data_IF_829674307098
#
_entry.id   IF_829674307098
#
_cell.length_a   1.000
_cell.length_b   1.000
_cell.length_c   1.000
_cell.angle_alpha   90.00
_cell.angle_beta   90.00
_cell.angle_gamma   90.00
#
_symmetry.space_group_name_H-M   'P 1'
#
loop_
_entity.id
_entity.type
_entity.pdbx_description
1 polymer ?
#
# COMPACT_ATOMS: atom_id res chain seq x y z
N UNK A 1 -26.18 24.21 37.93
CA UNK A 1 -25.42 24.72 36.56
C UNK A 1 -24.17 23.75 37.37
N UNK A 2 -23.30 23.62 38.52
CA UNK A 2 -22.39 23.08 38.15
C UNK A 2 -21.67 21.14 37.89
N UNK A 3 -23.51 20.53 37.72
CA UNK A 3 -23.24 19.28 36.71
C UNK A 3 -23.10 19.63 35.09
N UNK A 4 -23.49 20.54 34.62
CA UNK A 4 -23.56 20.76 33.29
C UNK A 4 -22.25 21.08 33.11
N UNK A 5 -21.03 21.72 33.38
CA UNK A 5 -19.82 22.14 33.61
C UNK A 5 -18.96 21.03 33.42
N UNK A 6 -19.25 20.10 33.90
CA UNK A 6 -18.18 18.61 33.95
C UNK A 6 -18.46 17.83 32.79
N UNK A 7 -20.00 17.62 32.65
CA UNK A 7 -20.13 17.09 31.05
C UNK A 7 -19.71 17.35 29.90
N UNK A 8 -19.22 18.77 30.08
CA UNK A 8 -18.70 19.64 28.82
C UNK A 8 -16.95 19.19 28.96
N UNK A 9 -16.62 19.41 29.78
CA UNK A 9 -15.16 18.89 29.83
C UNK A 9 -14.87 17.30 29.57
N UNK A 10 -15.57 16.26 30.38
CA UNK A 10 -15.65 14.99 29.39
C UNK A 10 -15.75 14.76 28.31
N UNK A 11 -16.83 15.22 27.89
CA UNK A 11 -16.77 15.05 26.00
C UNK A 11 -15.47 16.06 25.22
N UNK A 12 -15.08 17.38 26.02
CA UNK A 12 -13.49 17.80 25.11
C UNK A 12 -12.78 16.63 25.22
N UNK A 13 -12.53 15.94 26.36
CA UNK A 13 -11.20 14.96 26.49
C UNK A 13 -11.91 13.85 25.04
N UNK A 14 -12.65 13.40 25.27
CA UNK A 14 -13.09 12.41 24.05
C UNK A 14 -12.62 12.94 22.81
N UNK A 15 -13.06 13.79 22.35
CA UNK A 15 -12.64 14.53 21.30
C UNK A 15 -11.20 14.63 20.66
N UNK A 16 -10.12 14.63 21.48
CA UNK A 16 -8.73 14.77 21.86
C UNK A 16 -8.34 13.69 21.58
N UNK A 17 -8.52 12.65 22.56
CA UNK A 17 -8.12 11.35 22.23
C UNK A 17 -8.50 10.55 21.14
N UNK A 18 -9.75 10.69 20.05
CA UNK A 18 -10.03 10.19 19.03
C UNK A 18 -9.37 11.00 18.04
N UNK A 19 -8.67 12.45 17.85
CA UNK A 19 -8.09 12.70 16.85
C UNK A 19 -7.08 12.40 17.14
N UNK A 20 -6.01 11.14 17.37
CA UNK A 20 -4.79 10.80 17.06
C UNK A 20 -4.61 10.48 16.19
N UNK A 21 -5.07 10.92 14.56
CA UNK A 21 -4.25 10.82 13.16
C UNK A 21 -2.78 10.53 12.98
N UNK A 22 -2.26 9.34 13.03
CA UNK A 22 -0.95 9.07 13.00
C UNK A 22 -0.83 9.96 11.21
N UNK A 23 -0.02 11.07 12.15
CA UNK A 23 0.82 11.69 10.54
C UNK A 23 1.63 10.96 10.11
N UNK A 24 1.63 9.71 9.52
CA UNK A 24 2.88 8.65 9.13
C UNK A 24 3.25 9.53 7.73
N UNK A 25 5.00 10.64 8.88
CA UNK A 25 5.52 11.21 8.00
C UNK A 25 5.91 10.24 6.73
N UNK A 26 5.24 11.11 5.47
CA UNK A 26 5.87 10.00 3.94
C UNK A 26 7.38 11.43 3.55
N UNK A 27 7.70 10.95 3.65
CA UNK A 27 9.23 10.70 3.05
C UNK A 27 9.27 10.66 1.92
N UNK A 28 10.06 11.16 1.22
CA UNK A 28 10.45 10.42 -0.58
C UNK A 28 11.27 9.29 -0.27
N UNK A 29 10.96 8.90 -1.50
CA UNK A 29 11.21 7.38 -1.29
C UNK A 29 10.40 5.99 -1.13
N UNK A 30 10.77 4.88 -1.17
CA UNK A 30 9.91 3.88 -1.18
C UNK A 30 9.90 3.62 0.64
N UNK A 31 8.78 3.69 0.93
CA UNK A 31 8.38 3.18 2.45
C UNK A 31 7.32 2.25 2.89
N UNK A 32 7.59 0.82 3.64
CA UNK A 32 7.19 -0.24 3.64
C UNK A 32 5.81 0.25 3.77
N UNK A 33 4.73 -0.78 3.54
CA UNK A 33 3.15 -0.32 3.63
C UNK A 33 2.73 -1.83 4.42
N UNK A 34 1.57 -2.24 4.95
CA UNK A 34 1.17 -3.12 5.37
C UNK A 34 0.09 -3.75 4.57
N UNK A 35 -0.02 -4.61 4.33
CA UNK A 35 -0.66 -5.45 2.78
C UNK A 35 -2.69 -5.10 3.18
N UNK A 36 -2.73 -4.37 2.50
CA UNK A 36 -4.39 -4.52 2.79
C UNK A 36 -5.62 -4.59 1.83
N UNK A 37 -6.63 -5.07 1.86
CA UNK A 37 -7.66 -4.89 0.83
C UNK A 37 -7.71 -3.90 -0.42
N UNK A 38 -7.44 -3.00 0.03
CA UNK A 38 -7.44 -1.70 -1.13
C UNK A 38 -6.01 -1.78 -1.96
N UNK A 39 -4.55 -2.89 -1.80
CA UNK A 39 -3.84 -2.96 -2.62
C UNK A 39 -4.25 -4.52 -3.91
N UNK A 40 -5.37 -4.77 -3.13
CA UNK A 40 -5.24 -6.47 -3.98
C UNK A 40 -5.94 -6.44 -5.68
N UNK A 41 -5.84 -5.25 -6.06
CA UNK A 41 -6.26 -5.06 -7.54
C UNK A 41 -5.02 -4.32 -8.00
N UNK A 42 -3.91 -3.44 -7.21
CA UNK A 42 -2.57 -3.38 -7.86
C UNK A 42 -2.06 -4.28 -8.12
N UNK A 43 -2.06 -5.04 -6.98
CA UNK A 43 -0.93 -6.81 -6.59
C UNK A 43 -1.89 -7.76 -7.87
N UNK A 44 -2.54 -7.93 -8.03
CA UNK A 44 -3.76 -8.36 -9.15
C UNK A 44 -2.75 -7.98 -10.72
N UNK A 45 -2.87 -6.45 -10.76
CA UNK A 45 -2.13 -5.43 -12.08
C UNK A 45 -0.76 -6.33 -12.30
N UNK A 46 -0.03 -6.38 -11.06
CA UNK A 46 1.35 -6.50 -10.79
C UNK A 46 1.60 -8.28 -11.22
N UNK A 47 0.72 -9.20 -10.82
CA UNK A 47 0.97 -10.69 -11.30
C UNK A 47 0.35 -11.20 -12.47
N UNK A 48 -0.65 -10.32 -13.04
CA UNK A 48 -0.58 -10.42 -14.62
C UNK A 48 0.27 -9.49 -15.80
N UNK A 49 0.92 -8.26 -15.06
CA UNK A 49 2.02 -8.26 -15.84
C UNK A 49 2.94 -9.30 -15.79
N UNK A 50 3.84 -9.81 -14.74
CA UNK A 50 5.05 -10.98 -14.60
C UNK A 50 4.23 -12.37 -15.30
N UNK A 51 3.07 -12.64 -15.53
CA UNK A 51 3.06 -13.67 -16.31
C UNK A 51 2.76 -13.41 -17.45
N UNK A 52 2.60 -12.18 -17.83
CA UNK A 52 2.90 -11.79 -19.15
C UNK A 52 4.15 -11.68 -20.29
N UNK A 53 5.12 -11.04 -19.11
CA UNK A 53 6.49 -11.81 -18.97
C UNK A 53 6.84 -12.85 -19.25
N UNK A 54 6.03 -13.83 -18.94
CA UNK A 54 7.03 -15.40 -18.90
C UNK A 54 7.56 -15.17 -17.27
N UNK A 55 7.41 -14.29 -16.48
CA UNK A 55 8.38 -14.46 -15.26
C UNK A 55 7.67 -15.46 -13.76
N UNK A 56 6.49 -15.58 -14.16
CA UNK A 56 5.19 -16.33 -13.43
C UNK A 56 4.16 -17.20 -14.37
N UNK A 57 4.40 -18.14 -14.49
CA UNK A 57 3.00 -19.21 -14.74
C UNK A 57 1.99 -19.35 -14.08
N UNK A 58 1.27 -20.06 -14.55
CA UNK A 58 -0.20 -20.52 -14.35
C UNK A 58 0.11 -21.39 -12.68
N UNK A 59 1.31 -22.70 -12.85
CA UNK A 59 1.41 -23.29 -11.87
C UNK A 59 3.36 -22.92 -10.54
N UNK A 60 2.89 -21.33 -11.25
CA UNK A 60 3.86 -20.60 -10.05
C UNK A 60 3.21 -20.52 -8.97
N UNK A 61 3.70 -21.01 -7.64
CA UNK A 61 3.16 -20.07 -6.09
C UNK A 61 3.80 -18.85 -5.69
N UNK A 62 3.57 -17.47 -6.69
CA UNK A 62 4.44 -16.59 -5.88
C UNK A 62 3.87 -16.34 -4.23
N UNK A 63 4.83 -15.81 -3.77
CA UNK A 63 4.99 -15.67 -2.48
C UNK A 63 5.11 -13.69 -2.24
N UNK A 64 3.88 -13.38 -1.58
CA UNK A 64 4.26 -11.90 -1.41
C UNK A 64 4.68 -11.68 0.11
N UNK A 65 6.05 -11.50 0.06
CA UNK A 65 6.92 -11.27 0.84
C UNK A 65 7.08 -9.86 1.57
N UNK A 66 6.67 -8.47 0.54
CA UNK A 66 6.71 -7.28 1.21
C UNK A 66 6.22 -6.55 0.38
N UNK A 67 5.24 -5.16 0.54
CA UNK A 67 5.32 -4.19 0.12
C UNK A 67 5.27 -2.51 0.57
N UNK A 68 5.91 -1.79 -0.56
CA UNK A 68 6.71 -0.86 -0.62
C UNK A 68 5.73 0.44 -1.15
N UNK A 69 5.11 1.28 -0.70
CA UNK A 69 4.94 2.77 -1.74
C UNK A 69 5.67 4.02 -1.71
N UNK A 70 5.84 4.38 -2.61
CA UNK A 70 6.09 5.75 -3.16
C UNK A 70 5.10 6.92 -4.14
N UNK A 71 5.20 8.07 -2.83
CA UNK A 71 4.84 9.09 -3.44
C UNK A 71 5.24 9.90 -4.39
N UNK A 72 5.02 9.68 -5.63
CA UNK A 72 5.08 10.39 -6.94
C UNK A 72 4.20 11.41 -7.72
N UNK A 73 4.11 11.73 -8.97
CA UNK A 73 3.17 12.17 -9.58
C UNK A 73 1.82 11.68 -9.41
N UNK A 74 2.07 10.25 -8.25
CA UNK A 74 0.68 9.20 -8.22
C UNK A 74 1.65 8.38 -7.02
N UNK A 75 0.83 7.15 -6.92
CA UNK A 75 1.28 6.47 -6.03
C UNK A 75 1.93 5.16 -6.89
N UNK A 76 3.46 4.80 -6.54
CA UNK A 76 4.09 3.68 -6.88
C UNK A 76 3.98 2.54 -5.41
N UNK A 77 3.54 1.74 -5.84
CA UNK A 77 3.66 0.37 -5.22
C UNK A 77 4.70 -0.67 -5.66
N UNK A 78 5.58 -0.97 -5.01
CA UNK A 78 6.57 -2.04 -5.15
C UNK A 78 6.01 -3.71 -4.48
N UNK A 79 5.87 -4.32 -5.07
CA UNK A 79 5.44 -5.79 -4.50
C UNK A 79 6.59 -6.83 -4.79
N UNK A 80 7.20 -7.26 -3.51
CA UNK A 80 8.24 -7.72 -3.62
C UNK A 80 7.51 -9.28 -3.12
N UNK A 81 7.93 -10.60 -4.35
CA UNK A 81 7.80 -11.72 -4.70
C UNK A 81 8.72 -12.81 -4.27
N UNK A 82 8.28 -14.19 -3.70
CA UNK A 82 9.21 -14.53 -4.24
C UNK A 82 8.56 -16.02 -4.71
N UNK A 83 9.11 -16.49 -6.26
CA UNK A 83 8.95 -17.37 -6.92
C UNK A 83 9.87 -18.61 -6.95
N UNK A 84 9.38 -19.70 -6.07
CA UNK A 84 10.95 -20.63 -5.83
C UNK A 84 11.53 -20.15 -5.19
N UNK A 85 12.82 -20.12 -5.65
CA UNK A 85 14.07 -19.92 -5.30
C UNK A 85 14.56 -18.02 -5.34
N UNK A 86 13.59 -17.64 -6.28
CA UNK A 86 14.41 -16.35 -7.10
C UNK A 86 13.47 -15.35 -5.93
N UNK A 87 13.73 -14.05 -5.69
CA UNK A 87 12.90 -12.85 -5.56
C UNK A 87 12.77 -12.08 -6.46
N UNK A 88 11.46 -11.22 -6.79
CA UNK A 88 11.25 -10.74 -8.03
C UNK A 88 10.66 -9.12 -7.38
N UNK A 89 10.71 -8.34 -7.99
CA UNK A 89 9.50 -6.80 -7.11
C UNK A 89 9.06 -6.44 -8.62
N UNK A 90 7.74 -6.05 -8.56
CA UNK A 90 6.83 -5.92 -9.83
C UNK A 90 6.45 -4.87 -9.59
N UNK A 91 6.47 -3.16 -10.39
CA UNK A 91 6.01 -1.84 -9.62
C UNK A 91 4.87 -1.36 -10.23
N UNK A 92 4.00 -1.23 -9.79
CA UNK A 92 2.76 -0.77 -10.11
C UNK A 92 2.27 0.85 -9.75
N UNK A 93 2.06 1.66 -10.54
CA UNK A 93 1.40 2.50 -10.83
C UNK A 93 0.51 3.30 -10.77
N UNK A 94 -0.53 4.12 -9.33
CA UNK A 94 -1.81 4.44 -9.45
C UNK A 94 -1.56 5.76 -9.27
N UNK A 95 -3.15 6.53 -9.89
CA UNK A 95 -2.89 7.78 -10.21
C UNK A 95 -4.56 8.24 -10.12
N UNK A 96 -5.26 8.44 -8.90
CA UNK A 96 -6.42 8.46 -8.86
C UNK A 96 -7.45 9.58 -9.54
N UNK A 97 -6.88 10.28 -9.60
CA UNK A 97 -7.72 11.50 -10.45
C UNK A 97 -7.73 11.49 -12.10
N UNK A 98 -6.69 10.11 -12.38
CA UNK A 98 -7.05 10.61 -13.88
C UNK A 98 -7.77 8.06 -13.67
N UNK A 99 -7.66 7.42 -12.51
CA UNK A 99 -8.09 6.36 -12.87
C UNK A 99 -7.27 5.32 -13.34
N UNK A 100 -5.64 5.73 -13.21
CA UNK A 100 -5.08 4.90 -14.19
C UNK A 100 -4.24 4.00 -12.78
N UNK A 101 -3.89 2.43 -13.60
CA UNK A 101 -3.68 1.89 -12.57
C UNK A 101 -2.89 0.71 -13.45
N UNK A 102 -1.64 0.56 -13.49
CA UNK A 102 -0.50 0.35 -14.52
C UNK A 102 0.63 -0.31 -13.89
N UNK A 103 0.86 -1.79 -14.65
CA UNK A 103 2.33 -2.03 -14.34
C UNK A 103 2.95 -1.26 -15.01
N UNK A 104 4.21 -0.78 -14.41
CA UNK A 104 5.23 0.05 -14.80
C UNK A 104 6.73 -0.85 -15.24
N UNK A 105 7.10 -1.73 -14.49
CA UNK A 105 8.92 -2.09 -14.49
C UNK A 105 8.28 -3.50 -13.50
N UNK A 106 9.08 -4.38 -13.58
CA UNK A 106 9.80 -5.64 -12.80
C UNK A 106 11.05 -5.77 -13.04
N UNK A 107 11.75 -6.39 -12.12
CA UNK A 107 13.22 -6.69 -11.67
C UNK A 107 13.19 -7.73 -10.87
N UNK A 108 14.47 -8.27 -11.05
CA UNK A 108 14.67 -9.64 -10.06
C UNK A 108 15.65 -8.92 -8.78
N UNK A 109 15.09 -9.14 -7.16
CA UNK A 109 15.44 -8.48 -6.62
C UNK A 109 16.54 -9.36 -5.59
#
# INVERSE_FOLDING_TARGET
>A
MRKILILCILVICLSFAYAKVTNKQIVGGFNKVDVDLSLLQAYQVGLNYLQQKNVINSNSNPQLTGVYSQVVSGVKYRFVLKVGNQNWSVDVFYQSWTNTLQAVSYQKA
#
